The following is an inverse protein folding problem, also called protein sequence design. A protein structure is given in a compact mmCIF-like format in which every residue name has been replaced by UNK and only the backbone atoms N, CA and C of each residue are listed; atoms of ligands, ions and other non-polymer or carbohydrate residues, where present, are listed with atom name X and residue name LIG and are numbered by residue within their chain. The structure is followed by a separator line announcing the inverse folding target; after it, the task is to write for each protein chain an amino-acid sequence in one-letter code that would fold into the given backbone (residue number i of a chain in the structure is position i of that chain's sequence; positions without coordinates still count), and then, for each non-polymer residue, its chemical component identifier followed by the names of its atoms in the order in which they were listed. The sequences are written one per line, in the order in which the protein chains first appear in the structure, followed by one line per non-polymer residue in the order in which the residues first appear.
data_IF_023625211839
#
_entry.id   IF_023625211839
#
_cell.length_a   1.000
_cell.length_b   1.000
_cell.length_c   1.000
_cell.angle_alpha   90.00
_cell.angle_beta   90.00
_cell.angle_gamma   90.00
#
_symmetry.space_group_name_H-M   'P 1'
#
loop_
_entity.id
_entity.type
_entity.pdbx_description
1 polymer ?
#
# COMPACT_ATOMS: atom_id res chain seq x y z
N UNK A 1 3.68 8.64 -10.54
CA UNK A 1 3.00 8.26 -10.36
C UNK A 1 2.77 9.05 -8.48
N UNK A 2 1.76 9.62 -7.78
CA UNK A 2 1.85 9.80 -6.95
C UNK A 2 0.57 9.19 -5.51
N UNK A 3 1.35 8.93 -4.70
CA UNK A 3 1.18 7.70 -3.42
C UNK A 3 0.27 8.72 -2.47
N UNK A 4 -1.02 9.32 -2.00
CA UNK A 4 -1.13 9.71 -1.34
C UNK A 4 -2.07 9.12 0.37
N UNK A 5 -1.71 9.63 1.16
CA UNK A 5 -2.37 8.99 2.57
C UNK A 5 -3.11 9.55 3.02
N UNK A 6 -4.04 8.92 3.72
CA UNK A 6 -5.24 9.05 4.07
C UNK A 6 -4.59 9.55 5.68
N UNK A 7 -5.49 10.65 6.02
CA UNK A 7 -5.21 11.16 7.74
C UNK A 7 -4.97 10.10 8.88
N UNK A 8 -6.05 9.18 8.64
CA UNK A 8 -6.42 7.88 9.50
C UNK A 8 -4.81 6.92 9.04
N UNK A 9 -4.41 6.88 7.71
CA UNK A 9 -3.75 5.47 7.53
C UNK A 9 -2.56 6.34 7.85
N UNK A 10 -1.94 7.92 7.88
CA UNK A 10 -0.74 8.11 8.82
C UNK A 10 -0.40 8.09 9.85
N UNK A 11 -2.02 8.39 10.88
CA UNK A 11 -1.77 7.80 12.12
C UNK A 11 -1.93 6.50 12.54
N UNK A 12 -2.12 5.16 11.82
CA UNK A 12 -2.17 3.94 12.10
C UNK A 12 -0.20 3.86 11.57
N UNK A 13 -0.04 4.43 10.82
CA UNK A 13 1.92 4.23 10.19
C UNK A 13 2.42 4.72 11.31
N UNK A 14 2.37 5.41 12.26
CA UNK A 14 3.19 5.84 13.73
C UNK A 14 3.41 4.89 14.57
N UNK A 15 2.19 3.95 14.35
CA UNK A 15 1.78 3.14 15.64
C UNK A 15 2.61 1.58 15.33
N UNK A 16 2.92 1.64 13.91
CA UNK A 16 3.27 0.32 13.62
C UNK A 16 4.69 0.14 14.04
N UNK A 17 5.68 -0.84 14.20
CA UNK A 17 7.05 -1.04 14.11
C UNK A 17 7.82 -0.70 12.41
N UNK A 18 8.90 0.12 12.98
CA UNK A 18 9.94 0.11 11.87
C UNK A 18 9.74 -0.08 10.37
N UNK A 19 10.18 -1.29 10.65
CA UNK A 19 10.20 -2.28 9.43
C UNK A 19 8.89 -2.00 8.94
N UNK A 20 7.95 -2.51 9.14
CA UNK A 20 6.79 -2.33 8.71
C UNK A 20 6.62 -1.15 7.93
N UNK A 21 7.18 0.22 8.35
CA UNK A 21 6.71 1.13 7.44
C UNK A 21 8.08 1.58 6.58
N UNK A 22 9.37 1.32 6.95
CA UNK A 22 10.09 0.97 5.73
C UNK A 22 9.29 -0.59 4.09
N UNK A 23 9.19 -0.95 4.80
CA UNK A 23 8.38 -1.76 3.23
C UNK A 23 7.29 -1.46 2.68
N UNK A 24 6.04 -0.53 3.91
CA UNK A 24 5.21 0.34 3.06
C UNK A 24 5.97 1.04 1.76
N UNK A 25 7.21 2.21 2.57
CA UNK A 25 7.98 3.55 1.89
C UNK A 25 8.78 2.67 0.41
N UNK A 26 9.09 1.20 0.71
CA UNK A 26 9.33 0.46 -0.76
C UNK A 26 8.60 0.10 -1.41
N UNK A 27 7.14 0.01 -1.30
CA UNK A 27 6.49 -0.58 -2.23
C UNK A 27 5.71 0.89 -2.68
N UNK A 28 5.86 1.75 -2.24
CA UNK A 28 5.86 3.16 -2.69
C UNK A 28 6.64 3.99 -3.57
N UNK A 29 7.94 3.76 -3.41
CA UNK A 29 8.71 3.87 -4.32
C UNK A 29 8.80 3.22 -5.63
N UNK A 30 8.89 1.78 -5.31
CA UNK A 30 8.55 1.10 -6.45
C UNK A 30 6.98 1.42 -7.24
N UNK A 31 6.12 1.96 -6.84
CA UNK A 31 4.71 2.48 -7.74
C UNK A 31 5.36 3.75 -8.06
N UNK A 32 6.28 4.51 -7.30
CA UNK A 32 6.29 5.54 -8.16
C UNK A 32 7.29 5.53 -9.40
N UNK A 33 8.27 4.79 -9.38
CA UNK A 33 9.56 4.54 -9.95
C UNK A 33 8.99 3.59 -11.46
N UNK A 34 8.39 2.41 -10.85
CA UNK A 34 7.95 1.62 -11.89
C UNK A 34 6.38 1.34 -12.66
N UNK A 35 5.49 1.83 -11.91
CA UNK A 35 4.32 2.31 -12.03
C UNK A 35 3.34 0.92 -11.63
N UNK A 36 2.06 1.17 -11.42
CA UNK A 36 1.55 0.16 -10.75
C UNK A 36 1.27 -1.36 -11.11
N UNK A 37 1.44 -1.73 -12.76
CA UNK A 37 1.06 -2.71 -13.21
C UNK A 37 2.35 -3.10 -13.42
N UNK A 38 3.86 -2.55 -13.13
CA UNK A 38 4.86 -3.42 -13.26
C UNK A 38 4.75 -3.99 -11.36
N UNK A 39 4.61 -2.94 -10.71
CA UNK A 39 5.09 -3.51 -9.29
C UNK A 39 3.88 -4.99 -8.68
N UNK A 40 2.68 -4.87 -9.62
CA UNK A 40 1.62 -5.85 -9.20
C UNK A 40 2.57 -7.34 -10.00
N UNK A 41 3.48 -7.29 -10.46
CA UNK A 41 4.16 -8.61 -11.01
C UNK A 41 5.33 -9.19 -10.17
N UNK A 42 5.27 -8.22 -8.95
CA UNK A 42 6.51 -8.54 -7.70
C UNK A 42 6.07 -9.29 -7.10
N UNK A 43 6.39 -10.82 -6.71
CA UNK A 43 5.81 -11.65 -5.52
C UNK A 43 6.43 -10.95 -4.37
N UNK A 44 5.02 -10.98 -3.30
CA UNK A 44 4.80 -10.70 -1.70
C UNK A 44 4.73 -9.44 -1.63
N UNK A 45 4.19 -8.45 -2.26
CA UNK A 45 3.13 -7.03 -1.95
C UNK A 45 1.75 -7.71 -2.08
N UNK A 46 1.42 -8.73 -2.22
CA UNK A 46 -0.31 -9.28 -2.25
C UNK A 46 -0.99 -7.77 -2.38
N UNK A 47 -0.75 -7.14 -4.13
CA UNK A 47 -1.39 -6.13 -3.91
C UNK A 47 -3.20 -6.41 -4.57
N UNK A 48 -3.67 -6.12 -3.90
CA UNK A 48 -5.10 -6.46 -4.32
C UNK A 48 -6.54 -5.91 -4.54
N UNK A 49 -7.10 -5.15 -5.20
CA UNK A 49 -8.10 -3.86 -5.71
C UNK A 49 -9.18 -4.21 -4.30
N UNK A 50 -9.70 -3.19 -4.13
CA UNK A 50 -10.60 -3.10 -2.80
C UNK A 50 -11.93 -2.76 -4.08
N UNK A 51 -13.00 -3.29 -3.64
CA UNK A 51 -14.39 -3.46 -4.04
C UNK A 51 -15.58 -1.98 -3.05
N UNK A 52 -16.74 -2.16 -3.82
CA UNK A 52 -17.35 -1.29 -3.02
C UNK A 52 -17.13 -0.14 -3.14
N UNK A 53 -17.28 0.73 -2.27
CA UNK A 53 -16.85 1.98 -1.88
C UNK A 53 -15.58 2.47 -1.85
N UNK A 54 -15.31 1.39 -1.76
CA UNK A 54 -13.43 1.49 -2.26
C UNK A 54 -13.20 1.38 -3.38
N UNK A 55 -14.14 1.37 -4.60
CA UNK A 55 -13.50 1.20 -6.04
C UNK A 55 -12.58 1.97 -6.28
N UNK A 56 -11.49 1.35 -7.29
CA UNK A 56 -10.23 2.67 -7.64
C UNK A 56 -8.62 2.96 -6.06
N UNK A 57 -9.26 1.78 -5.19
CA UNK A 57 -8.17 1.68 -4.03
C UNK A 57 -7.65 0.20 -3.99
N UNK A 58 -6.21 0.64 -4.13
CA UNK A 58 -5.67 -1.02 -3.15
C UNK A 58 -5.44 -0.98 -2.12
N UNK A 59 -4.74 -2.59 -1.69
CA UNK A 59 -4.51 -3.03 -0.35
C UNK A 59 -3.48 -3.62 -0.66
N UNK A 60 -2.10 -3.79 0.02
CA UNK A 60 -1.16 -4.78 0.13
C UNK A 60 -0.94 -4.87 1.72
N UNK A 61 -0.10 -6.31 1.11
CA UNK A 61 -0.40 -6.78 3.19
C UNK A 61 1.49 -6.46 3.41
N UNK A 62 1.28 -5.44 4.45
CA UNK A 62 2.39 -5.42 4.62
C UNK A 62 3.38 -6.51 5.98
N UNK A 63 2.27 -7.50 6.43
CA UNK A 63 2.61 -8.26 7.63
C UNK A 63 1.90 -9.70 7.27
N UNK A 64 2.54 -10.99 7.98
CA UNK A 64 1.53 -12.27 7.82
C UNK A 64 0.16 -12.10 8.77
N UNK A 65 0.69 -11.67 9.79
CA UNK A 65 -0.47 -11.33 10.89
C UNK A 65 -1.44 -10.16 10.30
N UNK A 66 -2.49 -10.63 10.03
CA UNK A 66 -4.03 -10.04 9.17
C UNK A 66 -4.32 -8.78 9.31
N UNK A 67 -2.56 -8.15 9.31
CA UNK A 67 -2.72 -6.23 8.79
C UNK A 67 -3.28 -5.74 7.52
N UNK A 68 -4.75 -5.50 7.64
CA UNK A 68 -4.98 -4.99 6.48
C UNK A 68 -4.40 -3.18 6.32
N UNK A 69 -3.77 -2.89 5.85
CA UNK A 69 -3.18 -1.89 5.34
C UNK A 69 -4.04 -1.28 4.19
N UNK A 70 -4.29 -0.34 3.94
CA UNK A 70 -5.47 -0.24 2.31
C UNK A 70 -5.24 1.19 2.44
N UNK A 71 -4.52 1.43 0.92
CA UNK A 71 -4.70 2.85 0.38
C UNK A 71 -4.68 3.21 -1.08
N UNK A 72 -5.55 3.92 -1.18
CA UNK A 72 -6.47 4.62 -2.97
C UNK A 72 -4.84 4.78 -3.70
N UNK A 73 -4.83 4.22 -4.83
CA UNK A 73 -4.11 4.85 -5.96
C UNK A 73 -5.45 5.30 -6.64
N UNK A 74 -4.97 7.19 -6.67
CA UNK A 74 -5.94 7.67 -7.18
C UNK A 74 -5.02 7.53 -9.03
N UNK A 75 -5.36 6.96 -10.16
CA UNK A 75 -5.74 6.76 -10.99
C UNK A 75 -5.67 8.01 -12.13
#
# INVERSE_FOLDING_TARGET
MEVEFSNNAKKQLRKVPNYVQSKLMYWVSQVQDYGIEEVRKIPGFHDEPLKGKRKGQRSIRLLSLGGLYTKSLTT
#
